data_IF_407462837243
#
_entry.id   IF_407462837243
#
_cell.length_a   1.000
_cell.length_b   1.000
_cell.length_c   1.000
_cell.angle_alpha   90.00
_cell.angle_beta   90.00
_cell.angle_gamma   90.00
#
_symmetry.space_group_name_H-M   'P 1'
#
loop_
_entity.id
_entity.type
_entity.pdbx_description
1 polymer ?
#
# COMPACT_ATOMS: atom_id res chain seq x y z
N UNK A 1 18.84 -29.15 32.48
CA UNK A 1 18.20 -29.41 30.99
C UNK A 1 17.30 -29.63 31.04
N UNK A 2 16.35 -28.79 30.99
CA UNK A 2 15.08 -28.91 30.81
C UNK A 2 14.55 -29.00 29.77
N UNK A 3 13.61 -30.07 29.38
CA UNK A 3 12.74 -29.92 28.19
C UNK A 3 11.35 -29.06 28.33
N UNK A 4 11.34 -27.98 28.02
CA UNK A 4 9.86 -27.23 27.96
C UNK A 4 9.45 -27.78 27.08
N UNK A 5 8.09 -28.49 27.30
CA UNK A 5 6.51 -28.78 26.70
C UNK A 5 5.90 -27.42 25.93
N UNK A 6 5.32 -27.95 24.74
CA UNK A 6 4.86 -27.10 23.83
C UNK A 6 3.34 -27.27 24.19
N UNK A 7 2.79 -25.69 24.66
CA UNK A 7 1.29 -25.59 24.53
C UNK A 7 0.21 -26.04 23.55
N UNK A 8 -0.65 -26.84 23.92
CA UNK A 8 -1.74 -27.17 22.72
C UNK A 8 -2.41 -25.64 22.30
N UNK A 9 -2.34 -25.83 20.67
CA UNK A 9 -2.99 -24.74 19.80
C UNK A 9 -4.57 -25.10 20.18
N UNK A 10 -4.85 -24.19 20.70
CA UNK A 10 -6.72 -24.41 20.90
C UNK A 10 -7.32 -23.91 19.24
N UNK A 11 -8.12 -25.18 19.02
CA UNK A 11 -8.55 -25.18 17.49
C UNK A 11 -9.78 -23.82 17.59
N UNK A 12 -9.70 -23.44 16.89
CA UNK A 12 -11.02 -22.17 16.60
C UNK A 12 -11.93 -23.10 16.14
N UNK A 13 -13.27 -23.38 16.51
CA UNK A 13 -14.59 -23.78 15.57
C UNK A 13 -14.41 -23.04 14.70
N UNK A 14 -15.04 -24.41 13.21
CA UNK A 14 -15.04 -23.95 12.01
C UNK A 14 -16.08 -22.61 11.98
N UNK A 15 -15.80 -21.63 10.94
CA UNK A 15 -16.66 -20.97 10.77
C UNK A 15 -17.92 -21.70 9.37
N UNK A 16 -19.32 -21.65 9.94
CA UNK A 16 -19.74 -22.66 9.06
C UNK A 16 -19.85 -22.40 7.38
N UNK A 17 -20.03 -22.95 6.69
CA UNK A 17 -20.14 -22.50 5.42
C UNK A 17 -21.14 -21.53 5.03
N UNK A 18 -20.86 -20.13 4.61
CA UNK A 18 -21.64 -19.30 3.59
C UNK A 18 -22.84 -20.05 3.03
N UNK A 19 -23.68 -20.40 2.52
CA UNK A 19 -25.07 -20.62 2.09
C UNK A 19 -24.73 -19.67 0.63
N UNK A 20 -24.83 -19.75 -0.83
CA UNK A 20 -24.75 -18.60 -1.68
C UNK A 20 -26.35 -18.24 -1.95
N UNK A 21 -26.37 -17.05 -1.68
CA UNK A 21 -27.64 -16.48 -2.22
C UNK A 21 -27.37 -16.32 -3.82
N UNK A 22 -28.84 -17.02 -3.63
CA UNK A 22 -29.41 -17.09 -5.26
C UNK A 22 -29.73 -15.68 -6.03
N UNK A 23 -29.04 -15.66 -7.45
CA UNK A 23 -29.13 -14.68 -8.33
C UNK A 23 -30.44 -14.44 -8.60
N UNK A 24 -30.64 -13.28 -7.89
CA UNK A 24 -32.01 -12.33 -8.04
C UNK A 24 -32.50 -12.40 -9.23
N UNK A 25 -32.88 -12.38 -10.24
CA UNK A 25 -33.48 -12.00 -11.80
C UNK A 25 -33.69 -10.54 -11.77
N UNK A 26 -33.25 -9.85 -12.44
CA UNK A 26 -33.31 -8.94 -13.41
C UNK A 26 -35.32 -8.57 -13.72
N UNK A 27 -35.56 -7.24 -13.28
CA UNK A 27 -36.97 -7.11 -14.07
C UNK A 27 -36.32 -6.06 -15.35
N UNK A 28 -36.30 -6.55 -16.43
CA UNK A 28 -36.97 -5.82 -17.45
C UNK A 28 -37.52 -4.24 -17.57
N UNK A 29 -36.57 -3.88 -18.26
CA UNK A 29 -36.86 -2.27 -18.84
C UNK A 29 -38.45 -2.29 -19.11
N UNK A 30 -39.19 -0.83 -19.04
CA UNK A 30 -40.20 -0.86 -19.39
C UNK A 30 -40.38 0.77 -19.70
N UNK A 31 -40.37 0.95 -21.30
CA UNK A 31 -40.74 2.50 -21.65
C UNK A 31 -41.46 3.24 -20.79
N UNK A 32 -40.89 4.54 -21.17
CA UNK A 32 -41.82 5.63 -21.15
C UNK A 32 -43.03 6.14 -20.83
N UNK A 33 -43.24 6.60 -20.00
CA UNK A 33 -44.20 7.03 -20.15
C UNK A 33 -44.07 9.14 -19.48
N UNK A 34 -43.89 9.73 -19.97
CA UNK A 34 -43.37 11.24 -19.31
C UNK A 34 -44.49 11.83 -18.53
N UNK A 35 -43.84 12.21 -17.49
CA UNK A 35 -44.72 12.74 -15.97
C UNK A 35 -44.83 14.05 -16.29
N UNK A 36 -46.26 14.12 -16.63
CA UNK A 36 -46.93 15.62 -16.57
C UNK A 36 -46.31 16.55 -15.38
N UNK A 37 -45.76 17.74 -15.62
CA UNK A 37 -45.62 18.95 -14.49
C UNK A 37 -46.40 19.01 -13.35
N UNK A 38 -45.90 18.69 -12.14
CA UNK A 38 -46.49 19.18 -11.54
C UNK A 38 -47.81 20.00 -10.89
N UNK A 39 -48.87 20.14 -10.90
CA UNK A 39 -49.48 21.13 -10.52
C UNK A 39 -49.08 22.42 -9.68
N UNK A 40 -49.27 23.64 -10.57
CA UNK A 40 -48.83 24.82 -10.02
C UNK A 40 -49.56 24.99 -8.36
N UNK A 41 -48.81 25.10 -7.62
CA UNK A 41 -49.85 25.17 -6.19
C UNK A 41 -50.39 26.76 -6.29
N UNK A 42 -51.49 26.85 -6.82
CA UNK A 42 -52.09 28.24 -7.12
C UNK A 42 -52.37 28.82 -5.70
N UNK A 43 -51.99 29.52 -4.61
CA UNK A 43 -51.46 29.96 -3.51
C UNK A 43 -52.86 30.46 -3.63
N UNK A 44 -53.79 29.47 -3.14
CA UNK A 44 -54.99 30.38 -2.13
C UNK A 44 -54.37 30.77 -0.90
N UNK A 45 -53.96 31.89 -1.06
CA UNK A 45 -54.03 32.83 -0.08
C UNK A 45 -55.30 32.82 0.84
N UNK A 46 -54.93 32.52 1.70
CA UNK A 46 -55.96 32.97 3.21
C UNK A 46 -55.98 34.16 2.54
N UNK A 47 -57.12 34.75 2.42
CA UNK A 47 -57.43 36.57 3.29
C UNK A 47 -57.33 36.57 4.37
N UNK A 48 -56.28 37.25 5.02
CA UNK A 48 -55.90 37.76 6.39
C UNK A 48 -57.72 38.06 6.59
N UNK A 49 -57.72 37.87 8.19
CA UNK A 49 -59.19 37.85 8.51
C UNK A 49 -59.12 39.33 8.84
N UNK A 50 -60.46 40.11 8.49
CA UNK A 50 -60.36 41.31 8.36
C UNK A 50 -60.00 42.09 10.40
N UNK A 51 -59.19 42.78 10.67
CA UNK A 51 -59.17 43.35 11.55
C UNK A 51 -60.49 44.63 11.54
N UNK A 52 -61.75 43.78 12.04
CA UNK A 52 -62.80 44.14 12.42
C UNK A 52 -62.89 45.02 13.24
N UNK A 53 -62.32 46.50 13.20
CA UNK A 53 -62.54 47.50 13.90
C UNK A 53 -64.19 47.63 14.40
N UNK A 54 -64.68 46.87 14.99
CA UNK A 54 -66.07 47.17 15.58
C UNK A 54 -66.50 46.14 16.90
N UNK A 55 -65.71 46.99 17.87
CA UNK A 55 -66.75 46.56 19.37
C UNK A 55 -67.67 47.61 19.29
N UNK A 56 -68.71 46.70 18.67
CA UNK A 56 -70.29 46.43 19.45
C UNK A 56 -69.71 45.99 20.90
N UNK A 57 -70.11 47.38 21.78
CA UNK A 57 -70.27 46.86 23.24
C UNK A 57 -71.89 45.86 23.12
N UNK A 58 -71.88 44.66 23.01
CA UNK A 58 -72.39 43.54 23.26
C UNK A 58 -72.61 44.32 25.28
N UNK A 59 -73.59 45.27 25.09
CA UNK A 59 -74.30 45.45 26.57
C UNK A 59 -74.74 44.38 26.75
N UNK A 60 -74.19 43.29 27.35
CA UNK A 60 -74.62 42.13 28.19
C UNK A 60 -75.82 42.98 29.53
N UNK A 61 -77.20 43.25 28.64
CA UNK A 61 -78.11 43.27 29.80
C UNK A 61 -77.75 42.14 30.53
N UNK A 62 -76.51 41.70 31.59
CA UNK A 62 -76.99 41.78 32.85
C UNK A 62 -77.34 42.68 33.79
N UNK A 63 -78.25 41.86 34.08
CA UNK A 63 -79.34 42.60 35.06
C UNK A 63 -78.54 42.01 36.42
N UNK A 64 -78.03 43.11 36.82
CA UNK A 64 -76.95 42.46 37.67
C UNK A 64 -78.01 42.32 39.15
N UNK A 65 -78.62 41.38 39.16
CA UNK A 65 -79.78 41.17 40.50
C UNK A 65 -78.87 41.11 41.40
N UNK A 66 -78.04 42.34 42.36
CA UNK A 66 -77.66 41.86 43.59
C UNK A 66 -78.79 42.03 44.84
N UNK A 67 -78.78 40.63 44.71
CA UNK A 67 -79.17 40.11 46.01
C UNK A 67 -78.34 40.10 47.21
N UNK A 68 -78.29 40.75 48.09
CA UNK A 68 -77.60 40.63 48.80
C UNK A 68 -78.00 39.70 49.92
N UNK A 69 -76.61 38.65 50.47
CA UNK A 69 -76.89 37.31 51.00
C UNK A 69 -78.41 37.49 52.01
N UNK A 70 -78.26 38.61 52.69
CA UNK A 70 -78.74 39.14 54.09
C UNK A 70 -80.37 39.99 53.77
N UNK A 71 -80.98 39.40 52.49
CA UNK A 71 -81.91 40.40 52.47
C UNK A 71 -82.98 39.30 52.75
N UNK A 72 -83.67 39.06 54.33
CA UNK A 72 -84.56 38.54 54.77
C UNK A 72 -85.84 38.99 53.65
N UNK A 73 -85.97 39.35 52.67
CA UNK A 73 -86.93 40.31 51.88
C UNK A 73 -88.40 38.88 51.63
N UNK A 74 -87.26 37.87 51.23
CA UNK A 74 -88.52 36.00 50.97
C UNK A 74 -88.71 36.03 52.68
N UNK A 75 -88.85 36.11 53.24
CA UNK A 75 -89.26 35.54 54.51
C UNK A 75 -90.87 36.14 54.60
N UNK A 76 -90.87 37.66 54.31
CA UNK A 76 -92.39 38.53 54.26
C UNK A 76 -92.83 37.95 53.07
N UNK A 77 -94.21 37.18 53.20
CA UNK A 77 -95.11 36.76 52.64
C UNK A 77 -95.59 37.80 51.83
N UNK A 78 -95.56 38.95 52.43
CA UNK A 78 -96.62 39.98 51.55
C UNK A 78 -95.26 41.15 50.71
N UNK A 79 -94.22 40.98 50.67
CA UNK A 79 -93.02 41.11 50.35
C UNK A 79 -93.12 40.31 48.79
N UNK A 80 -92.89 38.86 49.52
CA UNK A 80 -92.95 37.58 48.18
C UNK A 80 -93.85 37.70 47.25
N UNK A 81 -94.61 37.76 47.77
CA UNK A 81 -96.17 37.95 46.80
C UNK A 81 -96.04 39.43 45.52
N UNK A 82 -96.07 40.68 46.52
CA UNK A 82 -95.82 41.60 45.55
C UNK A 82 -94.86 41.17 44.16
N UNK A 83 -93.18 40.65 44.96
CA UNK A 83 -92.17 40.56 44.06
C UNK A 83 -92.55 39.55 42.71
N UNK A 84 -93.54 38.68 43.12
CA UNK A 84 -93.91 37.59 42.59
C UNK A 84 -95.25 38.61 41.18
N UNK A 85 -95.68 39.19 41.89
CA UNK A 85 -96.84 40.03 41.24
C UNK A 85 -96.08 40.97 40.45
N UNK A 86 -95.19 41.44 40.84
CA UNK A 86 -94.25 42.68 39.65
C UNK A 86 -93.10 41.65 38.53
N UNK A 87 -92.87 40.75 39.24
CA UNK A 87 -92.12 39.80 38.15
C UNK A 87 -92.78 39.08 37.07
N UNK A 88 -93.55 38.64 37.21
CA UNK A 88 -94.55 37.92 36.64
C UNK A 88 -94.78 38.74 35.28
N UNK A 89 -94.30 38.30 33.94
CA UNK A 89 -94.84 38.60 32.90
C UNK A 89 -96.20 38.80 32.62
N UNK A 90 -96.87 39.70 32.13
CA UNK A 90 -98.29 39.63 31.84
C UNK A 90 -98.78 38.60 31.15
N UNK A 91 -98.01 37.71 29.93
CA UNK A 91 -98.33 36.68 29.74
C UNK A 91 -98.38 35.62 30.70
N UNK A 92 -97.71 35.34 31.60
CA UNK A 92 -97.40 34.41 32.87
C UNK A 92 -98.43 34.61 33.73
N UNK A 93 -99.20 36.18 34.38
CA UNK A 93 -99.91 36.42 35.03
C UNK A 93 -101.27 35.62 33.70
N UNK A 94 -101.64 35.96 32.81
CA UNK A 94 -102.53 35.53 32.14
C UNK A 94 -102.84 33.59 32.00
N UNK A 95 -101.49 33.05 32.10
CA UNK A 95 -101.31 31.57 32.19
C UNK A 95 -101.71 30.78 33.16
N UNK A 96 -101.46 31.67 34.58
CA UNK A 96 -101.91 32.01 35.76
C UNK A 96 -103.07 31.95 36.27
N UNK A 97 -104.10 32.68 35.92
CA UNK A 97 -105.32 32.93 35.75
C UNK A 97 -105.89 32.05 34.85
N UNK A 98 -105.96 31.49 34.00
CA UNK A 98 -106.19 30.45 33.21
C UNK A 98 -106.08 28.83 33.78
N UNK A 99 -105.34 28.80 34.28
CA UNK A 99 -105.00 27.27 34.90
C UNK A 99 -105.25 27.22 36.40
N UNK A 100 -105.51 25.93 37.01
CA UNK A 100 -106.19 25.59 38.68
C UNK A 100 -104.52 25.86 39.66
N UNK A 101 -104.65 26.28 40.64
CA UNK A 101 -103.44 26.32 41.07
C UNK A 101 -102.54 25.27 41.16
N UNK A 102 -103.39 23.90 41.50
CA UNK A 102 -102.27 22.28 41.05
C UNK A 102 -101.56 22.02 39.71
N UNK A 103 -102.32 22.47 38.75
CA UNK A 103 -101.68 22.43 37.45
C UNK A 103 -100.61 23.36 37.21
N UNK A 104 -100.68 24.70 37.89
CA UNK A 104 -99.03 25.84 37.78
C UNK A 104 -98.30 25.28 38.55
N UNK A 105 -98.40 24.57 39.70
CA UNK A 105 -97.21 23.59 40.62
C UNK A 105 -97.06 22.85 39.98
N UNK A 106 -97.58 21.64 39.45
CA UNK A 106 -97.05 20.78 38.62
C UNK A 106 -96.40 21.65 37.51
N UNK A 107 -96.88 22.29 36.59
CA UNK A 107 -96.15 22.77 35.69
C UNK A 107 -94.68 23.51 35.81
N UNK A 108 -94.58 24.06 37.20
CA UNK A 108 -93.64 24.56 37.83
C UNK A 108 -92.73 23.53 37.95
N UNK A 109 -93.14 22.31 38.93
CA UNK A 109 -92.17 21.44 39.15
C UNK A 109 -91.27 20.74 38.03
N UNK A 110 -92.38 20.72 37.10
CA UNK A 110 -91.77 19.82 35.62
C UNK A 110 -90.91 20.60 34.77
N UNK A 111 -90.83 22.05 35.17
CA UNK A 111 -90.21 23.14 34.53
C UNK A 111 -88.71 23.32 35.33
N UNK A 112 -88.70 23.10 36.89
CA UNK A 112 -87.54 22.81 37.80
C UNK A 112 -87.02 21.50 37.20
N UNK A 113 -87.58 20.11 36.75
CA UNK A 113 -86.14 19.40 36.59
C UNK A 113 -86.04 19.33 35.36
N UNK A 114 -86.85 19.80 34.44
CA UNK A 114 -86.29 20.35 32.86
C UNK A 114 -84.75 20.99 33.07
N UNK A 115 -84.96 22.46 34.13
CA UNK A 115 -83.89 23.06 33.94
C UNK A 115 -82.88 22.48 34.55
N UNK A 116 -82.70 21.54 35.67
CA UNK A 116 -82.20 20.67 36.09
C UNK A 116 -80.88 19.76 35.56
N UNK A 117 -82.30 18.95 34.67
CA UNK A 117 -81.53 18.26 33.76
C UNK A 117 -80.38 18.96 32.68
N UNK A 118 -81.29 19.90 31.87
CA UNK A 118 -80.47 21.04 31.21
C UNK A 118 -78.93 21.55 31.90
N UNK A 119 -79.18 21.90 33.08
CA UNK A 119 -77.86 21.71 34.10
C UNK A 119 -76.64 20.76 33.95
N UNK A 120 -77.83 19.79 34.10
CA UNK A 120 -76.71 18.83 34.03
C UNK A 120 -75.92 18.33 33.10
N UNK A 121 -76.78 18.56 31.48
CA UNK A 121 -76.16 18.13 30.54
C UNK A 121 -75.25 19.07 30.35
N UNK A 122 -75.67 20.14 30.50
CA UNK A 122 -74.77 21.43 30.35
C UNK A 122 -72.83 21.28 31.19
N UNK A 123 -73.26 20.75 32.07
CA UNK A 123 -71.77 20.60 33.12
C UNK A 123 -71.49 19.47 32.12
N UNK A 124 -72.32 18.25 32.01
CA UNK A 124 -71.36 17.08 31.16
C UNK A 124 -70.75 17.03 30.38
N UNK A 125 -71.42 18.15 29.25
CA UNK A 125 -70.65 18.89 28.18
C UNK A 125 -69.42 19.53 28.37
N UNK A 126 -69.79 20.34 29.16
CA UNK A 126 -68.31 21.46 29.74
C UNK A 126 -67.11 20.46 29.93
N UNK A 127 -67.15 19.53 30.78
CA UNK A 127 -66.44 17.99 31.54
C UNK A 127 -65.97 17.67 30.16
N UNK A 128 -66.29 17.08 29.77
CA UNK A 128 -66.47 16.49 28.38
C UNK A 128 -65.14 16.99 27.47
N UNK A 129 -65.53 18.34 27.11
CA UNK A 129 -64.89 19.25 26.77
C UNK A 129 -63.58 19.66 26.75
N UNK A 130 -63.44 19.54 28.33
CA UNK A 130 -62.13 20.00 29.34
C UNK A 130 -60.95 18.89 29.09
N UNK A 131 -61.70 17.69 28.97
CA UNK A 131 -61.34 16.47 28.84
C UNK A 131 -60.06 16.06 27.39
N UNK A 132 -61.30 16.56 26.49
CA UNK A 132 -61.12 16.53 24.74
C UNK A 132 -59.80 17.79 24.67
N UNK A 133 -60.34 18.71 25.17
CA UNK A 133 -58.74 19.68 25.00
C UNK A 133 -57.45 19.22 25.46
N UNK A 134 -57.55 18.74 27.11
CA UNK A 134 -56.42 18.26 27.82
C UNK A 134 -56.15 17.23 26.87
N UNK A 135 -56.53 15.94 26.19
CA UNK A 135 -56.38 14.62 25.38
C UNK A 135 -55.43 15.76 23.63
N UNK A 136 -56.40 16.73 23.27
CA UNK A 136 -55.41 17.52 22.78
C UNK A 136 -53.97 18.04 22.97
N UNK A 137 -54.14 18.97 24.22
CA UNK A 137 -53.02 19.20 24.07
C UNK A 137 -51.58 18.16 24.55
N UNK A 138 -52.01 17.31 25.11
CA UNK A 138 -51.22 15.48 25.76
C UNK A 138 -50.86 15.53 23.92
N UNK A 139 -51.65 14.96 22.83
CA UNK A 139 -51.21 14.82 21.58
C UNK A 139 -50.41 15.78 21.37
N UNK A 140 -50.59 17.15 21.36
CA UNK A 140 -50.19 18.50 20.51
C UNK A 140 -48.07 18.08 21.22
N UNK A 141 -48.32 18.17 22.33
CA UNK A 141 -46.92 17.95 23.22
C UNK A 141 -46.58 16.73 22.61
N UNK A 142 -46.85 15.19 22.75
CA UNK A 142 -46.16 14.01 22.20
C UNK A 142 -45.89 14.59 20.95
N UNK A 143 -46.54 14.96 20.03
CA UNK A 143 -46.35 15.04 19.01
C UNK A 143 -44.66 15.78 18.77
N UNK A 144 -44.63 16.95 19.28
CA UNK A 144 -43.14 18.09 18.74
C UNK A 144 -42.14 16.95 19.92
N UNK A 145 -42.36 16.60 21.05
CA UNK A 145 -41.47 15.82 21.35
C UNK A 145 -41.06 14.39 20.06
N UNK A 146 -41.79 13.40 19.67
CA UNK A 146 -41.52 13.09 17.94
C UNK A 146 -40.62 13.60 16.81
N UNK A 147 -40.57 14.75 16.87
CA UNK A 147 -40.73 15.86 15.95
C UNK A 147 -39.39 16.56 16.38
N UNK A 148 -38.90 16.31 17.55
CA UNK A 148 -37.71 16.39 18.06
C UNK A 148 -36.77 15.55 18.21
N UNK A 149 -37.25 14.41 18.80
CA UNK A 149 -36.39 12.88 18.19
C UNK A 149 -35.90 12.37 17.01
N UNK A 150 -36.97 12.88 16.06
CA UNK A 150 -37.18 12.52 14.73
C UNK A 150 -35.63 13.27 14.00
N UNK A 151 -35.26 14.46 14.37
CA UNK A 151 -34.38 15.50 14.12
C UNK A 151 -32.99 15.24 14.85
N UNK A 152 -32.84 14.62 16.23
CA UNK A 152 -31.95 13.97 16.75
C UNK A 152 -31.38 12.77 15.75
N UNK A 153 -32.50 11.95 15.80
CA UNK A 153 -31.97 10.65 14.73
C UNK A 153 -31.40 11.12 13.37
N UNK A 154 -32.01 12.34 12.59
CA UNK A 154 -31.77 12.56 11.57
C UNK A 154 -30.18 13.14 11.60
N UNK A 155 -29.62 13.71 12.70
CA UNK A 155 -28.08 14.22 12.63
C UNK A 155 -27.54 12.92 12.97
N UNK A 156 -28.33 12.16 14.04
CA UNK A 156 -27.04 11.19 14.19
C UNK A 156 -26.77 10.13 12.97
N UNK A 157 -27.97 10.01 12.15
CA UNK A 157 -27.67 9.28 10.43
C UNK A 157 -26.97 10.07 9.92
N UNK A 158 -27.04 11.29 9.93
CA UNK A 158 -25.99 12.01 9.26
C UNK A 158 -24.71 12.09 9.36
N UNK A 159 -24.27 11.90 10.77
CA UNK A 159 -23.01 12.15 11.40
C UNK A 159 -22.15 10.93 10.97
N UNK A 160 -23.04 9.51 11.46
CA UNK A 160 -22.57 8.00 10.56
C UNK A 160 -22.54 7.92 9.57
N UNK A 161 -23.36 8.66 8.71
CA UNK A 161 -22.84 8.46 7.20
C UNK A 161 -21.75 8.87 6.76
N UNK A 162 -21.45 10.28 7.43
CA UNK A 162 -20.05 10.92 7.19
C UNK A 162 -18.91 10.34 7.45
N UNK A 163 -18.92 10.02 8.45
CA UNK A 163 -18.15 8.81 9.39
C UNK A 163 -17.86 7.43 8.18
N UNK A 164 -19.29 7.07 8.03
CA UNK A 164 -18.96 5.27 7.34
C UNK A 164 -18.00 5.72 5.71
N UNK A 165 -18.38 7.07 5.17
CA UNK A 165 -17.69 7.76 3.99
C UNK A 165 -16.23 8.03 3.98
N UNK A 166 -15.43 8.49 4.95
CA UNK A 166 -14.44 8.74 5.72
C UNK A 166 -13.56 7.90 5.88
N UNK A 167 -14.36 6.96 6.71
CA UNK A 167 -13.62 5.51 6.34
C UNK A 167 -13.53 4.42 5.25
N UNK A 168 -14.71 4.68 4.09
CA UNK A 168 -14.64 3.89 3.09
C UNK A 168 -13.63 4.69 2.42
N UNK A 169 -12.85 5.88 2.72
CA UNK A 169 -12.18 6.82 1.56
C UNK A 169 -10.74 6.48 2.20
N UNK A 170 -10.41 6.09 3.67
CA UNK A 170 -9.45 5.64 4.34
C UNK A 170 -8.83 4.17 3.86
N UNK A 171 -9.86 3.39 3.54
CA UNK A 171 -9.69 1.80 3.21
C UNK A 171 -9.27 1.73 1.88
N UNK A 172 -9.87 2.60 0.97
CA UNK A 172 -9.13 2.79 -0.61
C UNK A 172 -7.73 3.49 -0.40
N UNK A 173 -7.42 4.36 0.77
CA UNK A 173 -6.37 4.67 0.65
C UNK A 173 -5.35 3.02 0.84
N UNK A 174 -5.34 2.54 2.01
CA UNK A 174 -4.89 1.49 2.24
C UNK A 174 -4.95 0.52 1.39
N UNK A 175 -5.68 0.45 0.78
CA UNK A 175 -5.79 -0.64 -0.50
C UNK A 175 -4.50 -0.23 -1.29
N UNK A 176 -4.55 0.93 -1.51
CA UNK A 176 -3.37 1.20 -2.58
C UNK A 176 -2.49 1.27 -2.14
N UNK A 177 -2.30 2.02 -1.19
CA UNK A 177 -0.76 1.87 -0.29
C UNK A 177 -0.21 0.27 -0.38
N UNK A 178 -1.30 -0.74 0.11
CA UNK A 178 -0.54 -2.00 0.05
C UNK A 178 -0.58 -2.75 -1.47
N UNK A 179 -1.04 -2.43 -2.57
CA UNK A 179 -1.22 -2.17 -4.09
C UNK A 179 0.31 -2.09 -4.44
N UNK A 180 1.02 -0.27 -4.08
CA UNK A 180 1.98 -0.18 -4.00
C UNK A 180 3.25 -0.86 -3.63
N UNK A 181 2.71 -1.29 -2.28
CA UNK A 181 4.20 -2.19 -1.46
C UNK A 181 4.18 -3.58 -1.93
N UNK A 182 3.10 -4.34 -2.41
CA UNK A 182 3.13 -5.62 -3.10
C UNK A 182 3.88 -5.38 -4.44
N UNK A 183 3.75 -4.19 -4.97
CA UNK A 183 4.44 -3.94 -6.92
C UNK A 183 5.91 -3.71 -6.44
N UNK A 184 6.06 -2.83 -5.44
CA UNK A 184 7.79 -2.51 -4.35
C UNK A 184 8.45 -3.94 -4.10
N UNK A 185 7.63 -4.92 -3.57
CA UNK A 185 8.05 -6.53 -3.11
C UNK A 185 8.70 -7.36 -4.49
N UNK A 186 7.78 -7.31 -5.40
CA UNK A 186 7.75 -7.85 -6.48
C UNK A 186 9.05 -7.04 -7.47
N UNK A 187 8.91 -5.86 -7.54
CA UNK A 187 10.20 -5.07 -8.05
C UNK A 187 11.75 -6.12 -7.25
N UNK A 188 11.43 -6.15 -6.05
CA UNK A 188 12.88 -6.16 -4.83
C UNK A 188 13.23 -7.55 -5.46
N UNK A 189 12.13 -8.77 -5.50
CA UNK A 189 12.02 -9.91 -5.85
C UNK A 189 12.99 -10.42 -7.19
N UNK A 190 12.27 -9.44 -8.24
CA UNK A 190 13.30 -9.59 -9.93
C UNK A 190 14.69 -9.08 -9.50
N UNK A 191 14.63 -8.47 -8.69
CA UNK A 191 16.36 -7.87 -8.45
C UNK A 191 17.31 -8.76 -8.24
N UNK A 192 16.44 -9.50 -6.73
CA UNK A 192 17.11 -10.40 -6.48
C UNK A 192 17.45 -11.36 -6.98
N UNK A 193 16.60 -12.05 -8.00
CA UNK A 193 16.64 -13.28 -8.64
C UNK A 193 17.54 -12.56 -9.86
N UNK A 194 17.65 -11.54 -10.41
CA UNK A 194 18.72 -10.82 -11.56
C UNK A 194 20.25 -11.28 -10.52
N UNK A 195 20.25 -10.46 -9.77
CA UNK A 195 21.58 -10.44 -8.41
C UNK A 195 22.17 -12.06 -8.67
N UNK A 196 21.27 -13.14 -8.33
CA UNK A 196 21.34 -14.53 -7.49
C UNK A 196 21.76 -15.01 -9.34
N UNK A 197 21.21 -14.78 -10.44
CA UNK A 197 21.84 -15.40 -11.87
C UNK A 197 23.07 -14.48 -12.38
N UNK A 198 23.37 -13.41 -12.16
CA UNK A 198 24.78 -13.09 -11.85
C UNK A 198 25.84 -13.43 -11.28
N UNK A 199 25.33 -13.50 -9.81
CA UNK A 199 26.54 -14.16 -9.18
C UNK A 199 26.73 -15.84 -9.68
N UNK A 200 26.04 -16.29 -10.53
CA UNK A 200 26.11 -18.33 -10.76
C UNK A 200 27.20 -17.81 -12.07
N UNK A 201 26.50 -16.56 -12.69
CA UNK A 201 27.68 -16.60 -14.09
C UNK A 201 28.75 -16.06 -13.88
N UNK A 202 29.48 -15.39 -12.47
CA UNK A 202 30.57 -14.69 -12.11
C UNK A 202 31.41 -15.96 -11.37
N UNK A 203 30.78 -16.73 -10.31
CA UNK A 203 31.01 -17.86 -9.98
C UNK A 203 31.45 -18.85 -11.09
N UNK A 204 30.74 -19.31 -12.23
CA UNK A 204 31.51 -19.63 -13.28
C UNK A 204 32.78 -19.19 -13.94
N UNK A 205 32.50 -17.93 -14.32
CA UNK A 205 33.90 -17.40 -15.11
C UNK A 205 34.83 -17.07 -14.15
N UNK A 206 35.30 -17.49 -12.95
CA UNK A 206 36.26 -17.48 -11.84
C UNK A 206 36.68 -18.85 -11.77
N UNK A 207 35.61 -20.20 -11.77
CA UNK A 207 36.01 -21.67 -11.74
C UNK A 207 36.86 -21.50 -13.00
N UNK A 208 36.29 -21.05 -14.64
CA UNK A 208 37.28 -21.16 -15.85
C UNK A 208 38.15 -20.53 -15.69
N UNK A 209 38.78 -19.05 -14.96
CA UNK A 209 39.79 -18.67 -14.90
C UNK A 209 41.07 -19.33 -14.16
N UNK A 210 40.40 -19.94 -12.81
CA UNK A 210 40.94 -20.98 -11.96
C UNK A 210 41.60 -22.25 -12.90
N UNK A 211 40.76 -22.85 -13.51
CA UNK A 211 41.60 -24.06 -14.42
C UNK A 211 42.48 -23.69 -15.72
N UNK A 212 41.87 -21.88 -16.00
CA UNK A 212 43.23 -21.77 -16.77
C UNK A 212 45.02 -21.40 -16.10
N UNK A 213 44.46 -20.89 -15.06
CA UNK A 213 45.53 -20.43 -13.97
C UNK A 213 46.48 -22.12 -13.61
N UNK A 214 45.85 -23.05 -12.97
CA UNK A 214 46.28 -24.42 -13.32
C UNK A 214 47.03 -24.82 -14.65
N UNK A 215 46.67 -24.90 -15.47
CA UNK A 215 46.96 -24.50 -16.82
C UNK A 215 48.31 -24.73 -17.40
N UNK A 216 48.23 -22.81 -16.99
CA UNK A 216 49.45 -22.30 -17.22
C UNK A 216 50.43 -22.47 -16.42
N UNK A 217 50.38 -22.86 -14.86
CA UNK A 217 51.34 -23.58 -14.02
C UNK A 217 52.00 -24.70 -14.53
N UNK A 218 50.94 -25.73 -15.38
CA UNK A 218 51.46 -26.98 -15.60
C UNK A 218 52.15 -26.50 -17.01
N UNK A 219 51.86 -25.86 -17.87
CA UNK A 219 52.91 -25.25 -18.93
C UNK A 219 54.30 -24.77 -18.61
N UNK A 220 54.51 -23.83 -17.69
CA UNK A 220 55.44 -23.41 -16.88
C UNK A 220 56.49 -24.14 -16.34
N UNK A 221 56.18 -25.12 -15.47
CA UNK A 221 56.42 -26.37 -14.97
C UNK A 221 56.92 -26.98 -15.63
N UNK A 222 56.65 -27.40 -16.95
CA UNK A 222 57.19 -28.15 -17.88
C UNK A 222 57.90 -27.49 -18.76
N UNK A 223 58.23 -26.03 -19.20
CA UNK A 223 58.53 -25.46 -20.06
C UNK A 223 60.21 -25.32 -18.80
N UNK A 224 60.17 -24.96 -17.53
CA UNK A 224 61.34 -24.91 -16.59
C UNK A 224 61.97 -26.41 -16.68
N UNK A 225 61.43 -26.96 -16.39
CA UNK A 225 62.26 -28.96 -17.00
C UNK A 225 62.94 -29.17 -17.63
N UNK A 226 62.28 -28.53 -18.82
CA UNK A 226 62.46 -29.26 -20.23
C UNK A 226 63.96 -27.57 -20.25
N UNK A 227 63.93 -26.15 -20.00
CA UNK A 227 64.91 -25.34 -19.62
C UNK A 227 66.09 -26.00 -19.11
N UNK A 228 65.88 -26.50 -17.61
CA UNK A 228 67.09 -27.50 -17.04
C UNK A 228 67.61 -28.46 -17.23
N UNK A 229 66.81 -29.38 -17.96
CA UNK A 229 67.04 -30.95 -18.83
C UNK A 229 68.45 -30.16 -19.86
N UNK A 230 67.85 -29.02 -20.63
CA UNK A 230 68.99 -28.74 -21.83
C UNK A 230 70.13 -28.10 -21.36
N UNK A 231 69.96 -27.12 -19.78
CA UNK A 231 71.15 -26.80 -19.37
C UNK A 231 71.81 -27.87 -18.56
N UNK A 232 71.49 -29.11 -18.12
CA UNK A 232 72.12 -30.13 -17.33
C UNK A 232 73.04 -30.80 -19.03
N UNK A 233 72.29 -31.25 -19.89
CA UNK A 233 72.78 -31.51 -20.99
C UNK A 233 74.05 -30.78 -21.57
N UNK A 234 73.85 -29.06 -21.71
CA UNK A 234 74.67 -28.38 -22.34
C UNK A 234 76.07 -28.58 -21.10
N UNK A 235 75.86 -28.31 -20.25
CA UNK A 235 76.86 -28.94 -19.09
C UNK A 235 78.01 -30.35 -19.23
N UNK A 236 77.02 -30.93 -19.58
CA UNK A 236 77.77 -32.71 -19.74
C UNK A 236 78.40 -32.40 -21.02
N UNK A 237 77.90 -31.65 -22.01
CA UNK A 237 78.20 -31.75 -23.29
C UNK A 237 80.20 -30.90 -22.97
N UNK A 238 80.04 -30.37 -22.10
CA UNK A 238 81.24 -28.96 -21.96
C UNK A 238 81.88 -30.32 -21.41
N UNK A 239 81.54 -30.67 -20.56
CA UNK A 239 82.82 -31.51 -19.59
C UNK A 239 83.55 -32.88 -20.36
N UNK A 240 82.73 -33.49 -21.43
CA UNK A 240 82.88 -34.33 -22.26
C UNK A 240 84.11 -33.53 -23.58
N UNK A 241 83.53 -32.20 -23.61
CA UNK A 241 84.39 -31.00 -24.30
C UNK A 241 85.84 -31.21 -23.93
N UNK A 242 85.93 -31.35 -22.68
CA UNK A 242 86.96 -30.78 -21.67
C UNK A 242 87.97 -32.31 -21.81
N UNK A 243 87.35 -33.64 -21.86
CA UNK A 243 88.05 -34.59 -21.60
C UNK A 243 88.14 -35.03 -23.24
N UNK A 244 87.90 -34.43 -24.16
CA UNK A 244 88.01 -34.78 -25.50
C UNK A 244 89.43 -33.57 -25.42
N UNK A 245 89.74 -32.90 -24.84
CA UNK A 245 90.44 -31.79 -25.06
C UNK A 245 91.94 -32.38 -24.28
N UNK A 246 91.44 -32.89 -23.03
CA UNK A 246 92.75 -33.36 -22.25
C UNK A 246 93.12 -34.62 -23.40
N UNK A 247 92.32 -35.67 -23.98
CA UNK A 247 92.74 -36.79 -25.15
C UNK A 247 93.25 -36.41 -25.94
N UNK A 248 93.16 -34.96 -26.92
CA UNK A 248 93.34 -34.67 -27.79
C UNK A 248 95.08 -33.65 -27.54
N UNK A 249 95.17 -33.39 -26.44
CA UNK A 249 96.14 -32.80 -25.69
C UNK A 249 97.15 -33.92 -25.68
N UNK A 250 97.10 -34.94 -25.03
CA UNK A 250 97.78 -35.86 -24.60
C UNK A 250 98.47 -36.67 -25.81
N UNK A 251 97.39 -36.69 -26.97
CA UNK A 251 97.61 -37.56 -28.09
C UNK A 251 98.22 -36.67 -29.32
N UNK A 252 98.34 -35.17 -28.89
CA UNK A 252 99.15 -34.09 -29.34
C UNK A 252 100.33 -34.77 -29.42
N UNK A 253 101.06 -34.31 -27.89
CA UNK A 253 101.55 -34.38 -27.24
C UNK A 253 102.65 -35.45 -27.52
N UNK A 254 101.98 -36.91 -27.28
CA UNK A 254 102.19 -38.12 -27.77
C UNK A 254 102.96 -37.90 -29.40
N UNK A 255 101.95 -37.80 -30.05
CA UNK A 255 102.28 -37.38 -31.46
C UNK A 255 103.64 -36.47 -31.48
N UNK A 256 103.51 -34.97 -30.78
CA UNK A 256 105.29 -34.56 -31.35
C UNK A 256 106.16 -35.05 -30.45
N UNK A 257 106.02 -36.31 -29.39
CA UNK A 257 107.71 -36.39 -29.14
C UNK A 257 107.36 -37.64 -29.66
N UNK A 258 106.70 -38.61 -30.54
CA UNK A 258 107.16 -39.68 -31.61
C UNK A 258 107.78 -38.87 -33.07
N UNK A 259 107.27 -37.90 -33.32
CA UNK A 259 107.51 -36.99 -34.81
C UNK A 259 109.18 -36.39 -34.30
N UNK A 260 109.57 -36.37 -32.98
CA UNK A 260 110.61 -35.63 -32.40
C UNK A 260 111.50 -36.66 -32.37
N UNK A 261 111.08 -37.72 -32.18
CA UNK A 261 111.87 -39.25 -31.63
C UNK A 261 112.52 -39.63 -33.37
N UNK A 262 111.38 -39.75 -34.56
CA UNK A 262 111.85 -40.09 -35.45
C UNK A 262 112.64 -39.18 -36.62
N UNK A 263 112.29 -37.75 -35.81
CA UNK A 263 113.64 -36.61 -36.42
C UNK A 263 114.66 -36.93 -36.03
N UNK A 264 114.56 -37.20 -34.53
CA UNK A 264 116.09 -37.99 -33.94
C UNK A 264 117.06 -38.84 -34.80
N UNK A 265 115.71 -39.92 -35.05
CA UNK A 265 116.66 -41.06 -35.36
C UNK A 265 117.05 -40.57 -37.39
N UNK A 266 116.15 -39.71 -37.97
CA UNK A 266 116.65 -39.74 -39.26
C UNK A 266 117.79 -38.49 -39.50
N UNK A 267 118.09 -37.97 -38.09
CA UNK A 267 119.22 -36.67 -37.86
C UNK A 267 120.49 -37.71 -37.47
N UNK A 268 120.48 -39.13 -36.78
CA UNK A 268 121.11 -40.16 -36.44
C UNK A 268 121.43 -40.81 -37.56
N UNK A 269 120.69 -40.58 -38.36
CA UNK A 269 121.17 -41.78 -39.72
C UNK A 269 122.01 -40.89 -40.77
N UNK A 270 121.76 -39.74 -40.88
CA UNK A 270 122.15 -38.63 -41.75
C UNK A 270 123.90 -38.22 -41.01
N UNK A 271 123.39 -37.92 -39.43
CA UNK A 271 124.86 -36.88 -39.22
C UNK A 271 125.35 -37.81 -37.82
N UNK A 272 125.80 -39.46 -37.91
CA UNK A 272 126.44 -40.07 -37.42
C UNK A 272 126.94 -39.72 -35.83
N UNK A 273 128.14 -38.68 -36.43
CA UNK A 273 128.69 -37.99 -34.97
C UNK A 273 128.05 -36.83 -34.21
N UNK A 274 127.11 -36.39 -34.41
CA UNK A 274 125.99 -34.76 -33.78
C UNK A 274 125.68 -35.94 -32.51
N UNK A 275 125.72 -35.15 -31.17
CA UNK A 275 125.18 -35.43 -30.17
C UNK A 275 123.96 -35.03 -30.01
N UNK A 276 123.04 -36.00 -29.86
CA UNK A 276 121.80 -35.94 -29.65
C UNK A 276 121.16 -35.20 -28.43
N UNK A 277 122.10 -35.92 -27.68
CA UNK A 277 121.81 -34.96 -25.87
C UNK A 277 121.66 -33.80 -25.81
N UNK A 278 121.95 -32.87 -26.39
CA UNK A 278 122.05 -31.17 -26.29
C UNK A 278 120.52 -31.07 -27.37
N UNK A 279 119.76 -32.24 -28.10
CA UNK A 279 118.15 -31.73 -28.31
C UNK A 279 117.22 -32.32 -27.47
N UNK A 280 116.91 -31.42 -26.50
CA UNK A 280 115.98 -31.51 -25.41
C UNK A 280 114.89 -31.18 -25.51
N UNK A 281 113.34 -31.94 -25.88
CA UNK A 281 112.35 -31.34 -26.45
C UNK A 281 112.20 -30.27 -25.29
N UNK A 282 111.56 -28.91 -25.75
CA UNK A 282 111.77 -27.64 -24.81
C UNK A 282 112.65 -27.09 -24.44
N UNK A 283 113.45 -26.90 -24.86
CA UNK A 283 115.22 -26.35 -25.15
C UNK A 283 114.62 -25.09 -26.18
N UNK A 284 114.08 -23.95 -26.08
CA UNK A 284 113.71 -22.61 -26.76
C UNK A 284 112.61 -21.98 -26.07
N UNK A 285 111.78 -22.38 -25.39
CA UNK A 285 110.33 -22.21 -25.24
C UNK A 285 110.42 -21.03 -23.62
N UNK A 286 111.48 -19.95 -23.68
CA UNK A 286 111.55 -19.27 -22.76
C UNK A 286 111.40 -17.65 -23.23
N UNK A 287 110.26 -17.40 -23.60
CA UNK A 287 109.67 -15.81 -24.12
C UNK A 287 108.62 -16.06 -24.81
N UNK A 288 107.14 -16.67 -25.27
CA UNK A 288 106.12 -16.43 -25.83
C UNK A 288 105.11 -16.82 -24.70
N UNK A 289 105.29 -16.08 -23.59
CA UNK A 289 104.23 -16.11 -22.54
C UNK A 289 103.19 -14.58 -23.62
N UNK A 290 102.56 -14.83 -24.02
CA UNK A 290 102.20 -13.91 -25.24
C UNK A 290 100.58 -13.59 -24.10
N UNK A 291 100.16 -12.81 -23.62
CA UNK A 291 99.58 -12.17 -22.40
C UNK A 291 97.86 -12.62 -22.92
N UNK A 292 97.01 -13.05 -22.28
CA UNK A 292 95.81 -12.91 -22.75
C UNK A 292 95.37 -11.36 -22.68
N UNK A 293 94.92 -11.40 -23.67
CA UNK A 293 94.77 -9.54 -24.12
C UNK A 293 93.07 -10.00 -23.35
N UNK A 294 92.94 -9.34 -22.38
CA UNK A 294 91.37 -8.93 -22.00
C UNK A 294 90.66 -8.44 -23.25
N UNK A 295 89.69 -8.59 -23.60
CA UNK A 295 88.93 -8.29 -24.90
C UNK A 295 87.88 -7.97 -23.78
N UNK A 296 88.24 -6.77 -22.96
CA UNK A 296 87.31 -5.29 -22.77
C UNK A 296 86.90 -4.76 -23.85
N UNK A 297 85.59 -5.56 -24.42
CA UNK A 297 84.39 -5.05 -24.81
C UNK A 297 83.46 -4.14 -24.60
N UNK A 298 83.59 -2.59 -23.85
CA UNK A 298 83.41 -2.07 -23.36
C UNK A 298 83.14 -0.64 -24.46
N UNK A 299 82.15 -0.27 -25.00
CA UNK A 299 82.00 1.00 -25.00
C UNK A 299 81.30 1.07 -26.55
N UNK A 300 79.87 0.94 -26.60
CA UNK A 300 78.90 2.26 -26.66
C UNK A 300 78.38 2.34 -28.00
N UNK A 301 76.79 3.18 -28.20
CA UNK A 301 76.34 4.23 -27.19
C UNK A 301 74.90 3.83 -26.52
N UNK A 302 74.65 4.63 -25.79
CA UNK A 302 73.26 5.17 -25.55
C UNK A 302 72.66 6.03 -26.81
N UNK A 303 71.43 5.65 -27.36
CA UNK A 303 70.48 6.53 -27.98
C UNK A 303 69.83 7.18 -27.54
N UNK A 304 69.70 8.61 -26.62
CA UNK A 304 68.61 9.67 -26.22
C UNK A 304 67.26 8.60 -26.73
N UNK A 305 66.11 9.04 -25.72
CA UNK A 305 64.69 9.86 -25.88
C UNK A 305 64.54 10.71 -24.41
N UNK A 306 65.16 11.95 -24.39
CA UNK A 306 64.68 12.88 -23.69
C UNK A 306 62.76 12.98 -23.92
N UNK A 307 61.96 12.76 -22.93
CA UNK A 307 60.99 14.22 -22.92
C UNK A 307 59.21 13.87 -23.48
N UNK A 308 58.75 13.71 -22.97
CA UNK A 308 57.31 14.41 -23.18
C UNK A 308 56.54 13.61 -21.35
N UNK A 309 56.45 14.73 -20.89
CA UNK A 309 55.98 15.08 -19.28
C UNK A 309 54.36 15.32 -20.42
N UNK A 310 53.26 14.45 -19.80
CA UNK A 310 52.24 14.84 -19.35
C UNK A 310 51.06 14.03 -18.55
N UNK A 311 51.13 14.33 -17.34
CA UNK A 311 50.16 13.21 -16.59
C UNK A 311 48.64 12.80 -16.87
N UNK A 312 48.21 12.45 -16.45
CA UNK A 312 46.58 12.14 -16.48
C UNK A 312 46.70 10.77 -14.93
N UNK A 313 46.42 11.47 -13.55
CA UNK A 313 45.93 10.95 -12.74
C UNK A 313 44.39 10.92 -13.08
N UNK A 314 43.74 9.36 -12.77
CA UNK A 314 42.19 9.82 -12.90
C UNK A 314 42.12 9.87 -11.42
N UNK A 315 41.94 10.80 -10.98
CA UNK A 315 41.21 11.29 -9.78
C UNK A 315 39.20 11.22 -10.02
N UNK A 316 38.97 10.01 -9.83
CA UNK A 316 37.70 9.86 -9.39
C UNK A 316 37.49 10.58 -8.44
N UNK A 317 36.92 12.19 -8.17
CA UNK A 317 36.11 12.85 -7.32
C UNK A 317 34.58 13.09 -7.28
N UNK A 318 33.93 12.87 -6.49
CA UNK A 318 32.87 12.75 -6.72
C UNK A 318 31.74 14.02 -6.73
N UNK A 319 31.29 14.69 -8.03
CA UNK A 319 30.64 15.91 -8.41
C UNK A 319 28.81 15.57 -8.41
N UNK A 320 28.08 15.92 -7.41
CA UNK A 320 26.39 16.06 -7.19
C UNK A 320 26.19 17.26 -8.00
N UNK A 321 25.36 17.04 -8.81
CA UNK A 321 24.86 18.60 -9.43
C UNK A 321 23.19 18.57 -9.01
N UNK A 322 22.53 18.66 -8.41
CA UNK A 322 21.40 19.62 -8.10
C UNK A 322 20.81 19.87 -8.96
N UNK A 323 19.37 19.34 -9.84
CA UNK A 323 18.62 20.61 -10.02
C UNK A 323 18.20 20.99 -11.44
N UNK A 324 17.32 20.11 -11.77
CA UNK A 324 16.61 20.69 -13.04
C UNK A 324 15.61 19.56 -13.59
N UNK A 325 13.83 20.13 -12.82
CA UNK A 325 13.10 19.97 -13.28
C UNK A 325 12.88 19.92 -14.68
N UNK A 326 11.98 19.24 -15.79
CA UNK A 326 10.75 19.65 -16.33
C UNK A 326 9.55 19.36 -16.29
N UNK A 327 8.63 19.81 -15.47
CA UNK A 327 6.73 19.45 -15.75
C UNK A 327 6.82 19.75 -17.34
N UNK A 328 6.04 18.91 -18.15
CA UNK A 328 4.67 19.37 -18.70
C UNK A 328 4.08 17.79 -19.87
N UNK A 329 3.54 17.27 -19.41
CA UNK A 329 2.22 16.93 -20.36
C UNK A 329 2.87 16.60 -21.70
N UNK A 330 2.60 14.79 -21.82
CA UNK A 330 1.74 14.70 -23.43
C UNK A 330 0.98 13.11 -22.85
N UNK A 331 0.22 12.67 -22.93
CA UNK A 331 -1.08 12.42 -23.45
C UNK A 331 -1.06 10.70 -23.95
N UNK A 332 -2.05 10.35 -24.20
CA UNK A 332 -2.58 8.57 -24.50
C UNK A 332 -1.56 7.86 -25.20
N UNK A 333 -1.07 6.52 -24.68
CA UNK A 333 -1.26 5.55 -25.34
C UNK A 333 -1.90 4.81 -24.84
N UNK A 334 -3.20 4.42 -26.40
CA UNK A 334 -3.89 3.44 -25.45
C UNK A 334 -3.26 2.11 -26.02
N UNK A 335 -3.50 1.26 -25.24
CA UNK A 335 -3.19 -0.16 -25.51
C UNK A 335 -4.55 -1.41 -26.08
N UNK A 336 -4.06 -1.10 -26.86
CA UNK A 336 -4.93 -2.07 -28.53
C UNK A 336 -5.25 -3.24 -27.53
N UNK A 337 -6.34 -3.62 -26.64
CA UNK A 337 -6.56 -4.72 -26.20
C UNK A 337 -7.04 -6.20 -27.04
N UNK A 338 -5.85 -7.06 -27.47
CA UNK A 338 -6.24 -8.12 -27.91
C UNK A 338 -7.29 -9.11 -27.60
N UNK A 339 -8.42 -9.30 -27.90
CA UNK A 339 -9.08 -10.34 -27.82
C UNK A 339 -8.66 -11.53 -27.75
N UNK A 340 -8.65 -12.26 -27.11
CA UNK A 340 -8.59 -13.53 -27.06
C UNK A 340 -9.62 -13.95 -26.63
N UNK A 341 -10.27 -14.43 -27.69
CA UNK A 341 -11.56 -15.65 -27.74
C UNK A 341 -11.25 -17.14 -26.89
N UNK A 342 -12.27 -16.99 -25.86
CA UNK A 342 -12.01 -18.23 -25.25
C UNK A 342 -12.35 -19.66 -25.73
N UNK A 343 -12.13 -19.90 -26.29
CA UNK A 343 -11.66 -21.15 -27.05
C UNK A 343 -13.13 -21.67 -25.82
N UNK A 344 -13.84 -23.11 -26.65
CA UNK A 344 -14.73 -24.28 -25.85
C UNK A 344 -13.62 -24.93 -26.02
N UNK A 345 -13.58 -25.27 -23.68
CA UNK A 345 -13.45 -26.66 -23.17
C UNK A 345 -14.31 -27.34 -23.68
N UNK A 346 -14.57 -28.10 -24.42
CA UNK A 346 -15.16 -29.30 -24.37
C UNK A 346 -15.50 -30.28 -24.01
N UNK A 347 -16.04 -30.50 -23.02
CA UNK A 347 -16.43 -31.24 -21.99
C UNK A 347 -16.56 -32.82 -22.01
N UNK A 348 -15.26 -33.43 -22.41
CA UNK A 348 -15.25 -34.68 -22.42
C UNK A 348 -14.53 -35.34 -20.97
N UNK A 349 -15.93 -36.70 -20.90
CA UNK A 349 -15.58 -37.99 -20.20
C UNK A 349 -14.53 -38.42 -18.93
N UNK A 350 -15.36 -38.46 -17.94
CA UNK A 350 -14.84 -39.24 -16.97
C UNK A 350 -15.61 -39.69 -16.05
N UNK A 351 -16.04 -41.02 -16.64
CA UNK A 351 -16.45 -42.08 -15.84
C UNK A 351 -16.03 -43.22 -15.90
N UNK A 352 -15.11 -43.78 -14.99
CA UNK A 352 -14.59 -44.78 -15.35
C UNK A 352 -13.63 -44.87 -13.79
N UNK A 353 -14.07 -45.70 -12.94
CA UNK A 353 -13.47 -46.59 -11.86
C UNK A 353 -12.35 -46.52 -10.96
N UNK A 354 -12.47 -46.52 -9.76
CA UNK A 354 -11.33 -47.42 -8.77
C UNK A 354 -12.66 -48.47 -7.78
N UNK A 355 -11.94 -49.30 -8.06
CA UNK A 355 -12.92 -50.18 -6.86
C UNK A 355 -12.61 -49.90 -5.34
#
# INVERSE_FOLDING_TARGET
MALACPAPVSQIPGRPPVRPEGSASEPSSSQGAARPPPPEATGFGLPDPPENEGQQEKRSYVVEWTLSEDDSALENIDTARHLFHVALLPAEKAKIQAMSLNQFLESTRLSAVRIETLISIGAYYKERARRCLQAQEKAEKNVAELELHKKELLLIVGTTEDEVKLLSMALDEEKAAHALTRSELRAAEARLAEARSLLVVREQAIKGAELKAEELQAQLGAQEKAAQERAQNAVQLFRELEEFQELLEEEAVNGLIQGFNDFRNQLRRLCPNFDLNLLQPGAGVEGLMAEPVEATGEAAPEASLEGAARGATPEIAPGGTEGGEPGATAEGAEAEGVEIEPGEISAGDAAAAVS
#
